data_IF_376407591868
#
_entry.id   IF_376407591868
#
_cell.length_a   1.000
_cell.length_b   1.000
_cell.length_c   1.000
_cell.angle_alpha   90.00
_cell.angle_beta   90.00
_cell.angle_gamma   90.00
#
_symmetry.space_group_name_H-M   'P 1'
#
loop_
_entity.id
_entity.type
_entity.pdbx_description
1 polymer ?
#
# COMPACT_ATOMS: atom_id res chain seq x y z
N UNK A 1 -10.27 3.95 -11.93
CA UNK A 1 -8.84 4.46 -12.93
C UNK A 1 -7.48 3.92 -12.75
N UNK A 2 -6.71 3.19 -13.93
CA UNK A 2 -5.15 2.49 -14.04
C UNK A 2 -4.48 3.48 -14.48
N UNK A 3 -3.40 3.68 -13.50
CA UNK A 3 -1.92 4.36 -13.36
C UNK A 3 -1.08 3.25 -14.20
N UNK A 4 -0.85 3.73 -15.17
CA UNK A 4 0.11 3.93 -16.00
C UNK A 4 1.60 4.23 -16.04
N UNK A 5 2.34 3.06 -15.61
CA UNK A 5 4.09 4.08 -15.96
C UNK A 5 4.58 3.02 -16.82
N UNK A 6 5.98 3.47 -17.66
CA UNK A 6 6.30 2.61 -18.22
C UNK A 6 8.09 3.57 -18.02
N UNK A 7 9.24 2.65 -17.86
CA UNK A 7 10.26 3.04 -17.49
C UNK A 7 11.04 3.07 -19.42
N UNK A 8 11.59 4.17 -19.97
CA UNK A 8 11.77 4.40 -21.38
C UNK A 8 13.20 4.87 -21.50
N UNK A 9 13.76 4.81 -20.05
CA UNK A 9 15.36 4.97 -20.01
C UNK A 9 16.37 3.81 -18.84
N UNK A 10 17.03 3.89 -19.26
CA UNK A 10 18.31 2.68 -18.47
C UNK A 10 18.35 3.50 -17.02
N UNK A 11 18.44 2.99 -16.09
CA UNK A 11 18.40 2.81 -14.20
C UNK A 11 17.40 4.20 -14.21
N UNK A 12 16.23 4.17 -14.51
CA UNK A 12 14.70 4.62 -14.06
C UNK A 12 14.69 4.15 -12.98
N UNK A 13 14.05 5.47 -12.14
CA UNK A 13 13.77 4.66 -10.37
C UNK A 13 12.13 5.15 -10.55
N UNK A 14 11.44 4.37 -10.04
CA UNK A 14 10.35 4.62 -9.32
C UNK A 14 9.55 4.67 -7.85
N UNK A 15 9.47 5.20 -7.10
CA UNK A 15 8.44 5.10 -5.88
C UNK A 15 7.34 5.46 -5.64
N UNK A 16 6.24 4.28 -5.49
CA UNK A 16 4.91 4.69 -5.66
C UNK A 16 4.21 4.16 -4.25
N UNK A 17 3.84 4.99 -3.45
CA UNK A 17 3.02 4.82 -2.62
C UNK A 17 1.52 5.19 -2.64
N UNK A 18 0.78 4.44 -2.34
CA UNK A 18 -0.61 4.77 -2.08
C UNK A 18 -1.27 4.57 -0.79
N UNK A 19 -2.54 4.99 -0.19
CA UNK A 19 -3.31 4.86 0.67
C UNK A 19 -4.74 4.77 0.65
N UNK A 20 -5.77 3.72 0.66
CA UNK A 20 -7.16 4.19 0.61
C UNK A 20 -7.59 3.23 1.97
N UNK A 21 -8.73 4.50 2.58
CA UNK A 21 -9.58 4.10 3.43
C UNK A 21 -11.12 4.46 3.31
N UNK A 22 -11.54 3.31 2.51
CA UNK A 22 -13.16 3.24 2.15
C UNK A 22 -13.68 3.23 3.80
N UNK A 23 -14.51 3.46 3.94
CA UNK A 23 -16.05 3.31 4.50
C UNK A 23 -17.41 3.61 4.59
N UNK A 24 -18.22 2.84 5.44
CA UNK A 24 -19.81 2.83 5.12
C UNK A 24 -19.46 1.42 3.81
N UNK A 25 -20.83 2.18 3.10
CA UNK A 25 -20.83 0.99 1.53
C UNK A 25 -19.79 1.72 0.54
N UNK A 26 -19.25 2.62 0.58
CA UNK A 26 -17.65 3.26 -0.47
C UNK A 26 -16.79 1.79 -1.13
N UNK A 27 -16.66 2.21 -2.26
CA UNK A 27 -15.70 1.11 -3.11
C UNK A 27 -14.43 2.15 -3.58
N UNK A 28 -13.28 1.29 -3.07
CA UNK A 28 -12.11 1.99 -3.36
C UNK A 28 -11.08 1.23 -4.60
N UNK A 29 -11.10 1.35 -5.56
CA UNK A 29 -10.52 0.90 -6.74
C UNK A 29 -9.13 1.10 -6.62
N UNK A 30 -7.98 0.96 -6.79
CA UNK A 30 -6.94 0.84 -7.07
C UNK A 30 -5.82 -0.07 -8.07
N UNK A 31 -5.84 0.43 -9.25
CA UNK A 31 -5.35 0.11 -10.11
C UNK A 31 -4.18 0.50 -10.71
N UNK A 32 -2.94 -0.15 -10.81
CA UNK A 32 -1.41 -0.02 -11.35
C UNK A 32 -0.56 -0.97 -12.44
N UNK A 33 0.00 -0.19 -13.44
CA UNK A 33 0.28 -1.03 -14.09
C UNK A 33 1.89 -0.35 -14.64
N UNK A 34 3.00 -0.86 -14.15
CA UNK A 34 4.24 -0.66 -14.37
C UNK A 34 5.10 -2.00 -15.30
N UNK A 35 5.43 -1.01 -16.46
CA UNK A 35 6.30 -1.80 -17.22
C UNK A 35 7.79 -1.20 -17.61
N UNK A 36 8.63 -2.06 -16.71
CA UNK A 36 9.96 -2.15 -17.03
C UNK A 36 10.69 -2.19 -18.52
N UNK A 37 10.85 -1.07 -19.07
CA UNK A 37 11.28 -1.57 -20.89
C UNK A 37 12.85 -1.33 -21.05
N UNK A 38 13.35 -0.88 -20.01
CA UNK A 38 14.80 -0.81 -20.31
C UNK A 38 15.65 -1.00 -19.24
N UNK A 39 16.93 -1.48 -19.23
CA UNK A 39 18.06 -2.20 -18.21
C UNK A 39 18.02 -1.35 -16.69
N UNK A 40 18.49 -1.96 -15.45
CA UNK A 40 18.99 -1.62 -14.51
C UNK A 40 18.20 -0.55 -13.65
N UNK A 41 16.83 -0.98 -13.89
CA UNK A 41 15.43 -0.15 -13.39
C UNK A 41 14.86 -0.60 -12.13
N UNK A 42 14.78 0.63 -11.29
CA UNK A 42 14.30 0.08 -10.09
C UNK A 42 13.18 0.82 -9.61
N UNK A 43 11.94 -0.16 -8.88
CA UNK A 43 10.65 -0.10 -8.57
C UNK A 43 10.70 -0.33 -7.24
N UNK A 44 9.82 0.21 -6.16
CA UNK A 44 9.56 0.37 -5.09
C UNK A 44 7.52 0.76 -5.14
N UNK A 45 7.14 -0.35 -4.72
CA UNK A 45 5.63 -0.16 -4.92
C UNK A 45 5.08 -0.55 -3.46
N UNK A 46 4.36 0.68 -2.39
CA UNK A 46 3.68 -0.03 -1.24
C UNK A 46 1.94 0.80 -1.36
N UNK A 47 1.37 -0.16 -1.05
CA UNK A 47 -0.24 0.60 -1.16
C UNK A 47 -0.81 -0.48 -0.01
N UNK A 48 -1.53 0.32 0.67
CA UNK A 48 -1.84 0.35 1.41
C UNK A 48 -3.93 0.50 1.74
N UNK A 49 -4.56 -0.55 2.12
CA UNK A 49 -6.00 -0.52 1.96
C UNK A 49 -6.20 -0.46 3.48
N UNK A 50 -7.25 0.38 4.10
CA UNK A 50 -8.06 0.43 5.47
C UNK A 50 -9.62 0.32 5.18
N UNK A 51 -9.78 -1.51 4.79
CA UNK A 51 -11.53 -0.87 4.82
C UNK A 51 -12.04 -1.23 6.26
N UNK A 52 -12.99 -0.14 6.15
CA UNK A 52 -14.14 0.04 7.45
C UNK A 52 -15.58 -0.02 7.18
N UNK A 53 -16.22 -0.71 8.28
CA UNK A 53 -17.61 -0.63 8.51
C UNK A 53 -17.86 -1.88 7.15
N UNK A 54 -18.87 -1.19 6.16
CA UNK A 54 -18.59 -2.11 4.85
C UNK A 54 -17.96 -1.84 3.90
N UNK A 55 -17.25 -0.86 3.98
CA UNK A 55 -15.97 -0.47 3.08
C UNK A 55 -15.42 -1.43 2.26
N UNK A 56 -15.60 -1.37 0.90
CA UNK A 56 -14.91 -2.24 0.02
C UNK A 56 -13.42 -1.89 -0.76
N UNK A 57 -12.25 -2.44 -0.34
CA UNK A 57 -10.78 -2.08 -1.14
C UNK A 57 -10.70 -2.99 -2.49
N UNK A 58 -10.21 -2.38 -3.21
CA UNK A 58 -9.63 -3.20 -4.27
C UNK A 58 -8.68 -2.97 -4.84
N UNK A 59 -7.42 -4.05 -5.24
CA UNK A 59 -6.33 -3.51 -5.52
C UNK A 59 -5.61 -4.35 -6.94
N UNK A 60 -5.22 -4.05 -7.46
CA UNK A 60 -5.22 -4.99 -9.20
C UNK A 60 -3.70 -4.22 -9.08
N UNK A 61 -2.68 -4.61 -9.04
CA UNK A 61 -1.22 -4.01 -9.45
C UNK A 61 -0.52 -5.09 -10.72
N UNK A 62 0.21 -4.69 -11.62
CA UNK A 62 0.79 -5.77 -12.78
C UNK A 62 2.16 -4.81 -13.02
N UNK A 63 2.86 -5.25 -12.30
CA UNK A 63 4.46 -5.42 -13.21
C UNK A 63 4.89 -6.17 -14.11
N UNK A 64 5.04 -5.56 -15.36
CA UNK A 64 5.36 -6.59 -16.77
C UNK A 64 7.18 -5.78 -16.67
N UNK A 65 7.91 -7.01 -17.07
CA UNK A 65 9.16 -6.54 -16.91
C UNK A 65 9.81 -7.51 -18.93
N UNK A 66 9.86 -6.27 -19.66
CA UNK A 66 10.54 -6.33 -21.10
C UNK A 66 11.63 -7.25 -21.39
N UNK A 67 11.24 -8.47 -22.67
CA UNK A 67 13.03 -9.31 -22.60
C UNK A 67 14.44 -8.62 -22.57
N UNK A 68 14.12 -7.24 -22.58
CA UNK A 68 15.69 -6.25 -22.72
C UNK A 68 15.98 -5.77 -21.07
N UNK A 69 14.71 -5.45 -20.50
CA UNK A 69 14.98 -4.93 -19.17
C UNK A 69 15.76 -5.67 -18.17
N UNK A 70 16.88 -6.11 -18.26
CA UNK A 70 17.84 -6.72 -17.59
C UNK A 70 17.96 -6.20 -16.57
N UNK A 71 18.06 -7.00 -15.43
CA UNK A 71 18.91 -6.62 -13.97
C UNK A 71 17.37 -5.33 -12.99
N UNK A 72 16.48 -5.86 -13.83
CA UNK A 72 15.15 -5.13 -13.08
C UNK A 72 15.55 -5.72 -11.38
N UNK A 73 14.74 -4.82 -10.64
CA UNK A 73 14.26 -4.79 -9.31
C UNK A 73 13.46 -4.17 -8.69
N UNK A 74 12.28 -5.28 -8.86
CA UNK A 74 10.94 -4.64 -9.30
C UNK A 74 9.89 -5.51 -7.68
N UNK A 75 9.60 -4.36 -6.84
CA UNK A 75 8.96 -4.61 -5.80
C UNK A 75 8.25 -4.47 -5.50
N UNK A 76 6.32 -4.91 -5.23
CA UNK A 76 5.20 -4.69 -4.64
C UNK A 76 4.50 -5.17 -3.90
N UNK A 77 4.24 -4.30 -2.56
CA UNK A 77 3.58 -4.60 -1.36
C UNK A 77 2.40 -4.08 -1.50
N UNK A 78 1.10 -5.01 -0.90
CA UNK A 78 0.40 -4.38 -0.31
C UNK A 78 -0.56 -5.03 0.50
N UNK A 79 -0.43 -3.89 1.58
CA UNK A 79 -0.93 -4.54 3.32
C UNK A 79 -2.32 -4.03 3.36
N UNK A 80 -3.29 -5.15 3.89
CA UNK A 80 -4.47 -4.38 4.29
C UNK A 80 -5.02 -4.64 5.77
N UNK A 81 -5.69 -3.46 6.06
CA UNK A 81 -6.23 -4.08 7.51
C UNK A 81 -8.14 -3.88 7.67
N UNK A 82 -8.30 -4.69 7.84
CA UNK A 82 -9.71 -5.08 7.84
C UNK A 82 -10.43 -4.54 9.46
N UNK A 83 -11.13 -3.28 9.88
CA UNK A 83 -11.88 -2.92 10.50
C UNK A 83 -13.49 -2.98 11.01
N UNK A 84 -14.16 -3.28 10.28
CA UNK A 84 -15.36 -4.10 10.12
C UNK A 84 -15.80 -4.85 9.62
N UNK A 85 -16.89 -5.52 10.69
CA UNK A 85 -16.92 -6.98 10.14
C UNK A 85 -17.74 -7.12 8.73
N UNK A 86 -18.38 -6.60 7.99
CA UNK A 86 -18.83 -6.36 6.70
C UNK A 86 -17.53 -5.93 5.86
N UNK A 87 -16.70 -4.80 6.03
CA UNK A 87 -15.48 -4.60 5.25
C UNK A 87 -14.69 -5.61 4.34
N UNK A 88 -14.66 -5.89 3.06
CA UNK A 88 -14.55 -6.21 2.26
C UNK A 88 -12.63 -5.86 1.62
N UNK A 89 -11.91 -7.09 1.44
CA UNK A 89 -10.84 -6.35 0.82
C UNK A 89 -9.96 -7.30 -0.87
N UNK A 90 -10.64 -7.09 -1.93
CA UNK A 90 -10.00 -7.96 -3.19
C UNK A 90 -8.40 -7.31 -3.25
N UNK A 91 -7.73 -8.17 -3.54
CA UNK A 91 -6.00 -7.99 -3.65
C UNK A 91 -5.39 -9.27 -5.02
N UNK A 92 -4.97 -8.47 -5.79
CA UNK A 92 -4.29 -9.31 -6.97
C UNK A 92 -2.98 -8.45 -7.74
N UNK A 93 -2.14 -8.60 -6.69
CA UNK A 93 -0.93 -8.38 -7.15
C UNK A 93 -0.13 -9.27 -8.28
N UNK A 94 0.63 -8.68 -9.44
CA UNK A 94 1.05 -9.54 -10.26
C UNK A 94 1.90 -8.86 -10.84
N UNK A 95 2.78 -10.21 -11.46
CA UNK A 95 4.57 -10.35 -11.94
C UNK A 95 4.22 -11.13 -13.38
N UNK A 96 4.75 -10.06 -14.58
CA UNK A 96 5.04 -10.74 -16.20
C UNK A 96 6.47 -10.58 -16.51
N UNK A 97 6.89 -11.18 -15.88
CA UNK A 97 8.61 -11.26 -16.60
C UNK A 97 9.03 -12.36 -17.72
N UNK A 98 9.67 -10.74 -18.69
CA UNK A 98 10.09 -11.91 -19.67
C UNK A 98 11.46 -11.78 -20.17
N UNK A 99 12.52 -11.58 -18.56
CA UNK A 99 13.99 -10.84 -19.04
C UNK A 99 14.48 -11.88 -17.69
N UNK A 100 15.64 -12.64 -18.21
CA UNK A 100 16.41 -13.95 -17.21
C UNK A 100 17.12 -13.14 -16.15
N UNK A 101 17.31 -11.97 -15.79
CA UNK A 101 18.17 -11.65 -15.29
C UNK A 101 17.57 -10.69 -14.25
N UNK A 102 16.74 -10.48 -13.25
CA UNK A 102 15.91 -9.73 -12.40
C UNK A 102 15.62 -10.09 -11.47
N UNK A 103 15.50 -9.04 -9.85
CA UNK A 103 14.74 -9.57 -8.67
C UNK A 103 13.91 -8.61 -8.25
N UNK A 104 12.50 -9.79 -9.17
CA UNK A 104 11.26 -8.79 -9.54
C UNK A 104 10.32 -9.89 -7.89
N UNK A 105 9.67 -9.22 -6.86
CA UNK A 105 8.53 -9.99 -6.09
C UNK A 105 7.42 -8.88 -5.42
N UNK A 106 6.34 -9.78 -5.67
CA UNK A 106 5.10 -9.23 -5.07
C UNK A 106 4.98 -9.86 -3.45
N UNK A 107 4.22 -9.55 -2.27
CA UNK A 107 3.49 -9.71 -1.83
C UNK A 107 2.16 -8.77 -1.18
N UNK A 108 1.42 -9.39 -0.61
CA UNK A 108 0.07 -9.12 -0.17
C UNK A 108 -0.33 -9.25 1.05
N UNK A 109 -0.87 -8.78 1.87
CA UNK A 109 -1.64 -9.26 3.33
C UNK A 109 -2.99 -8.60 3.51
N UNK A 110 -3.63 -9.69 4.37
CA UNK A 110 -4.59 -9.01 4.66
C UNK A 110 -5.03 -9.69 6.39
N UNK A 111 -5.43 -8.40 6.91
CA UNK A 111 -5.46 -8.64 8.77
C UNK A 111 -6.50 -8.18 9.20
N UNK A 112 -6.71 -8.45 10.65
CA UNK A 112 -6.99 -7.68 11.49
C UNK A 112 -6.75 -6.52 12.43
N UNK A 113 -6.33 -5.92 13.23
CA UNK A 113 -5.75 -5.36 14.35
C UNK A 113 -5.70 -6.77 14.82
N UNK A 114 -4.04 -7.03 15.34
CA UNK A 114 -3.65 -7.93 16.37
C UNK A 114 -4.11 -7.95 18.09
N UNK A 115 -5.04 -8.89 18.66
CA UNK A 115 -5.20 -8.39 19.82
C UNK A 115 -4.20 -8.53 20.93
N UNK A 116 -2.90 -9.34 20.28
CA UNK A 116 -1.72 -9.14 21.71
C UNK A 116 -0.80 -7.80 21.56
N UNK A 117 -0.67 -6.96 20.41
CA UNK A 117 -0.87 -5.90 20.09
C UNK A 117 -1.53 -4.76 21.09
N UNK A 118 -3.06 -5.01 21.12
CA UNK A 118 -4.33 -4.36 21.80
C UNK A 118 -3.82 -4.21 23.23
N UNK A 119 -3.64 -5.54 23.61
CA UNK A 119 -3.39 -6.04 25.12
C UNK A 119 -1.96 -5.73 25.69
N UNK A 120 -1.17 -5.85 24.33
CA UNK A 120 0.16 -4.49 25.32
C UNK A 120 -0.21 -3.31 25.35
N UNK A 121 -0.75 -2.81 24.74
CA UNK A 121 -1.35 -1.01 24.95
C UNK A 121 -1.99 -1.04 26.02
N UNK A 122 -2.96 -1.85 26.60
CA UNK A 122 -4.21 -1.72 27.41
C UNK A 122 -3.38 -2.24 28.47
N UNK A 123 -2.50 -2.78 28.93
CA UNK A 123 -1.77 -3.13 29.95
C UNK A 123 -0.56 -2.36 30.50
N UNK A 124 -0.35 -1.27 29.40
CA UNK A 124 0.55 0.24 29.72
C UNK A 124 -0.82 1.32 30.01
N UNK A 125 -1.97 0.87 30.47
CA UNK A 125 -2.96 2.06 30.83
C UNK A 125 -3.57 2.74 29.36
N UNK A 126 -3.46 2.85 28.43
CA UNK A 126 -3.97 3.28 26.62
C UNK A 126 -5.37 2.71 27.03
N UNK A 127 -6.75 3.47 26.80
CA UNK A 127 -7.48 2.83 26.84
C UNK A 127 -7.77 2.53 25.22
N UNK A 128 -8.91 1.13 25.16
CA UNK A 128 -8.78 0.51 24.19
C UNK A 128 -9.19 1.41 22.66
N UNK A 129 -9.97 2.28 22.96
CA UNK A 129 -10.68 3.51 21.73
C UNK A 129 -9.04 3.83 21.22
N UNK A 130 -8.35 4.29 22.09
CA UNK A 130 -7.17 4.98 21.56
C UNK A 130 -5.40 4.00 21.54
N UNK A 131 -5.60 2.39 21.86
CA UNK A 131 -4.69 1.76 21.28
C UNK A 131 -5.12 1.53 19.97
N UNK A 132 -6.59 1.25 19.61
CA UNK A 132 -6.85 0.91 18.13
C UNK A 132 -6.30 1.89 17.12
N UNK A 133 -7.00 3.27 17.60
CA UNK A 133 -6.03 4.41 16.95
C UNK A 133 -5.33 4.51 16.47
N UNK A 134 -4.16 4.21 17.55
CA UNK A 134 -2.57 4.29 17.57
C UNK A 134 -2.13 3.02 16.59
N UNK A 135 -2.69 1.92 16.53
CA UNK A 135 -2.15 0.88 15.61
C UNK A 135 -2.81 0.98 14.55
N UNK A 136 -4.09 1.41 14.00
CA UNK A 136 -4.54 1.91 12.51
C UNK A 136 -3.57 3.29 12.18
N UNK A 137 -2.85 4.35 12.82
CA UNK A 137 -2.67 5.28 12.51
C UNK A 137 -1.11 5.30 12.28
N UNK A 138 -0.24 4.05 13.01
CA UNK A 138 1.11 3.42 12.70
C UNK A 138 0.87 2.49 11.20
N UNK A 139 -0.12 2.27 11.47
CA UNK A 139 -0.28 1.12 10.09
C UNK A 139 -0.43 2.17 8.63
N UNK A 140 -1.03 3.32 8.96
CA UNK A 140 -1.66 4.32 8.16
C UNK A 140 -0.24 5.09 7.92
N UNK A 141 0.74 5.47 8.45
CA UNK A 141 1.30 6.54 8.42
C UNK A 141 2.91 6.14 7.85
N UNK A 142 3.24 4.64 8.05
CA UNK A 142 4.25 3.68 7.49
C UNK A 142 4.79 4.15 5.73
N UNK A 143 3.42 4.74 5.07
CA UNK A 143 3.73 4.94 3.35
C UNK A 143 4.43 6.41 3.69
N UNK A 144 4.18 7.34 4.43
CA UNK A 144 5.15 7.92 4.76
C UNK A 144 6.41 8.49 4.92
N UNK A 145 7.02 7.31 5.64
CA UNK A 145 8.58 7.28 5.67
C UNK A 145 9.48 7.45 4.53
N UNK A 146 9.12 7.00 3.25
CA UNK A 146 10.05 7.74 2.34
C UNK A 146 9.60 8.82 1.69
N UNK A 147 8.87 9.75 2.32
CA UNK A 147 8.57 11.34 1.74
C UNK A 147 9.38 12.02 2.40
N UNK A 148 10.77 12.37 1.47
CA UNK A 148 11.33 13.61 2.11
C UNK A 148 11.01 14.71 2.64
N UNK A 149 9.72 15.19 1.36
CA UNK A 149 9.59 16.41 1.31
C UNK A 149 8.36 16.45 2.82
N UNK A 150 8.84 17.54 3.60
CA UNK A 150 8.18 17.57 4.96
C UNK A 150 6.70 18.18 4.88
N UNK A 151 6.22 18.73 3.46
CA UNK A 151 4.79 19.43 3.56
C UNK A 151 4.27 18.69 2.69
N UNK A 152 4.25 17.97 1.86
CA UNK A 152 3.69 16.64 1.33
C UNK A 152 3.55 15.73 2.51
N UNK A 153 4.28 15.66 3.29
CA UNK A 153 4.32 14.08 4.23
C UNK A 153 3.56 14.80 4.98
N UNK A 154 2.88 16.46 6.01
CA UNK A 154 2.83 16.54 6.61
C UNK A 154 1.16 16.50 5.99
N UNK A 155 0.70 17.26 4.30
CA UNK A 155 -0.41 17.00 4.16
C UNK A 155 -1.30 15.39 4.04
N UNK A 156 -0.18 14.92 3.25
CA UNK A 156 -1.18 13.46 3.74
C UNK A 156 -1.21 12.55 5.25
N UNK A 157 -0.37 12.93 6.04
CA UNK A 157 -0.97 12.59 7.30
C UNK A 157 -2.45 13.33 7.68
N UNK A 158 -2.46 14.45 7.63
CA UNK A 158 -3.53 15.15 7.81
C UNK A 158 -5.00 14.81 7.02
N UNK A 159 -4.89 14.30 6.09
CA UNK A 159 -5.79 13.64 4.64
C UNK A 159 -6.11 12.15 5.94
N UNK A 160 -4.63 11.57 6.39
CA UNK A 160 -5.44 10.04 7.01
C UNK A 160 -6.03 10.34 8.18
N UNK A 161 -5.55 11.57 8.94
CA UNK A 161 -5.82 11.75 10.50
C UNK A 161 -7.79 12.23 10.47
N UNK A 162 -7.64 12.98 9.32
CA UNK A 162 -9.29 13.63 8.87
C UNK A 162 -10.31 12.22 9.16
N UNK A 163 -9.67 11.42 7.88
CA UNK A 163 -10.00 10.25 7.70
C UNK A 163 -10.55 9.42 8.64
N UNK A 164 -9.43 9.26 9.35
CA UNK A 164 -9.88 8.33 10.78
C UNK A 164 -10.06 8.86 11.79
N UNK A 165 -10.20 10.15 12.16
CA UNK A 165 -11.01 10.88 13.05
C UNK A 165 -12.82 10.47 12.59
N UNK A 166 -13.19 9.99 11.75
CA UNK A 166 -14.23 9.64 11.96
C UNK A 166 -14.59 7.99 12.06
N UNK A 167 -14.01 7.75 12.59
CA UNK A 167 -14.20 5.80 13.02
C UNK A 167 -14.38 5.83 14.71
#
# INVERSE_FOLDING_TARGET
YTTLFRSTGENSELSMNSVVLPKANEIADTRTWLVHGEKNCLSRQLHKSIAMDAGKAVFNGMITVTPQALKTDGQMTNNNLLLGDKAQIDTKPQLEIYADDVKCSHGATVGRIDDEQLFYLRSRGIALSEARKMIIHAFAAELTESLENSVIKTHVLERINQRLSEV
#
